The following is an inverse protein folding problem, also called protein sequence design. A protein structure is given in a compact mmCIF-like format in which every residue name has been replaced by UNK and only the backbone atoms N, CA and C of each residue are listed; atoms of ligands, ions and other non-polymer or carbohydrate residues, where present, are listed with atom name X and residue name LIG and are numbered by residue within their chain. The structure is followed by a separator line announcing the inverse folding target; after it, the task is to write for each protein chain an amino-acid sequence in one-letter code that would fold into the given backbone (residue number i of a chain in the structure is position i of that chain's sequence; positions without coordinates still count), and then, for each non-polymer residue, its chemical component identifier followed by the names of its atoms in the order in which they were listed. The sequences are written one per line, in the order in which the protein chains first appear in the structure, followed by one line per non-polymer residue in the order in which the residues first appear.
data_IF_630892302754
#
_entry.id   IF_630892302754
#
_cell.length_a   1.000
_cell.length_b   1.000
_cell.length_c   1.000
_cell.angle_alpha   90.00
_cell.angle_beta   90.00
_cell.angle_gamma   90.00
#
_symmetry.space_group_name_H-M   'P 1'
#
loop_
_entity.id
_entity.type
_entity.pdbx_description
1 polymer ?
#
# COMPACT_ATOMS: atom_id res chain seq x y z
N UNK A 1 1.31 -26.43 2.63
CA UNK A 1 1.44 -27.44 4.22
C UNK A 1 0.30 -27.64 4.47
N UNK A 2 0.07 -28.83 4.45
CA UNK A 2 -1.82 -29.69 4.89
C UNK A 2 -1.32 -30.27 5.98
N UNK A 3 -2.52 -29.84 6.58
CA UNK A 3 -2.41 -30.55 8.24
C UNK A 3 -4.00 -30.66 8.81
N UNK A 4 -4.03 -31.69 9.80
CA UNK A 4 -5.12 -31.96 10.66
C UNK A 4 -5.77 -30.82 10.96
N UNK A 5 -7.07 -30.92 11.24
CA UNK A 5 -7.69 -29.48 12.08
C UNK A 5 -8.09 -30.18 13.70
N UNK A 6 -8.23 -29.14 14.60
CA UNK A 6 -8.75 -30.22 15.86
C UNK A 6 -9.38 -30.87 15.54
N UNK A 7 -10.65 -30.27 14.83
CA UNK A 7 -12.00 -31.65 14.65
C UNK A 7 -11.45 -32.83 14.23
N UNK A 8 -10.51 -33.05 13.31
CA UNK A 8 -10.05 -34.60 13.05
C UNK A 8 -9.38 -35.27 14.16
N UNK A 9 -9.11 -34.55 14.96
CA UNK A 9 -8.57 -35.04 16.14
C UNK A 9 -9.45 -35.54 17.38
N UNK A 10 -10.48 -34.65 17.23
CA UNK A 10 -11.36 -34.89 18.46
C UNK A 10 -12.24 -35.91 17.50
N UNK A 11 -12.42 -36.23 16.51
CA UNK A 11 -12.97 -37.36 15.72
C UNK A 11 -12.68 -38.39 15.79
N UNK A 12 -10.57 -38.71 15.70
CA UNK A 12 -10.11 -39.81 16.56
C UNK A 12 -10.35 -39.93 17.88
N UNK A 13 -10.14 -38.94 18.16
CA UNK A 13 -10.12 -39.39 20.09
C UNK A 13 -11.95 -39.70 20.38
N UNK A 14 -12.59 -39.68 20.01
CA UNK A 14 -14.29 -40.39 20.15
C UNK A 14 -14.14 -41.46 19.75
N UNK A 15 -13.40 -41.90 19.17
CA UNK A 15 -13.35 -43.52 19.07
C UNK A 15 -12.56 -44.37 19.86
N UNK A 16 -11.70 -43.66 20.57
CA UNK A 16 -10.78 -44.37 22.04
C UNK A 16 -11.28 -44.95 22.55
N UNK A 17 -12.66 -44.53 23.44
CA UNK A 17 -13.24 -45.40 24.61
C UNK A 17 -13.76 -46.64 23.97
N UNK A 18 -14.25 -46.30 22.47
CA UNK A 18 -14.99 -47.36 22.13
C UNK A 18 -13.94 -48.84 22.04
N UNK A 19 -13.11 -48.35 21.28
CA UNK A 19 -11.74 -49.11 20.74
C UNK A 19 -10.82 -49.54 21.94
N UNK A 20 -10.79 -48.76 23.20
CA UNK A 20 -10.50 -49.85 24.76
C UNK A 20 -11.02 -50.96 24.81
N UNK A 21 -12.92 -50.59 24.60
CA UNK A 21 -13.43 -51.40 25.72
C UNK A 21 -13.76 -52.39 24.57
N UNK A 22 -13.47 -52.34 23.32
CA UNK A 22 -13.21 -53.62 22.07
C UNK A 22 -12.09 -54.27 22.40
N UNK A 23 -11.16 -53.81 22.54
CA UNK A 23 -9.74 -54.21 23.47
C UNK A 23 -10.25 -55.47 24.60
N UNK A 24 -10.70 -55.00 25.31
CA UNK A 24 -11.32 -55.81 26.67
C UNK A 24 -11.71 -56.71 26.96
N UNK A 25 -13.04 -56.58 26.28
CA UNK A 25 -14.08 -57.41 26.26
C UNK A 25 -14.75 -57.81 25.29
N UNK A 26 -13.94 -57.68 23.80
CA UNK A 26 -13.84 -58.56 22.82
C UNK A 26 -13.59 -58.30 21.78
N UNK A 27 -11.78 -59.46 22.04
CA UNK A 27 -10.78 -58.75 21.00
C UNK A 27 -11.47 -59.37 19.58
N UNK A 28 -11.92 -60.51 19.40
CA UNK A 28 -12.77 -60.31 18.04
C UNK A 28 -12.91 -59.44 17.51
N UNK A 29 -13.68 -58.53 18.05
CA UNK A 29 -14.19 -57.55 17.05
C UNK A 29 -13.04 -56.67 16.97
N UNK A 30 -11.51 -56.38 16.90
CA UNK A 30 -10.66 -55.28 16.50
C UNK A 30 -10.94 -55.07 15.13
N UNK A 31 -11.42 -55.63 14.17
CA UNK A 31 -11.79 -55.35 12.95
C UNK A 31 -12.72 -53.80 12.94
N UNK A 32 -13.61 -53.66 14.23
CA UNK A 32 -14.49 -52.72 13.88
C UNK A 32 -13.39 -51.16 14.14
N UNK A 33 -12.84 -51.66 15.27
CA UNK A 33 -11.34 -50.41 15.76
C UNK A 33 -11.01 -49.88 14.74
N UNK A 34 -10.34 -51.17 13.65
CA UNK A 34 -9.55 -50.54 12.33
C UNK A 34 -10.18 -49.63 11.47
N UNK A 35 -11.56 -50.47 11.29
CA UNK A 35 -12.44 -49.76 10.40
C UNK A 35 -12.86 -48.56 10.72
N UNK A 36 -12.60 -47.94 12.26
CA UNK A 36 -12.73 -46.74 12.49
C UNK A 36 -11.57 -45.88 12.08
N UNK A 37 -10.70 -46.07 12.61
CA UNK A 37 -9.61 -45.68 11.77
C UNK A 37 -9.37 -45.28 10.47
N UNK A 38 -9.26 -46.62 9.93
CA UNK A 38 -9.70 -46.56 8.49
C UNK A 38 -10.85 -45.24 7.90
N UNK A 39 -12.18 -45.51 8.51
CA UNK A 39 -12.94 -44.32 8.18
C UNK A 39 -12.85 -43.02 8.70
N UNK A 40 -11.94 -42.95 9.67
CA UNK A 40 -11.71 -41.19 9.65
C UNK A 40 -10.56 -41.00 8.68
N UNK A 41 -9.52 -41.71 8.84
CA UNK A 41 -8.14 -41.89 7.72
C UNK A 41 -9.20 -41.33 6.25
N UNK A 42 -10.22 -42.31 5.88
CA UNK A 42 -10.77 -41.80 4.22
C UNK A 42 -11.41 -40.84 4.51
N UNK A 43 -12.49 -40.14 5.72
CA UNK A 43 -12.99 -38.76 5.42
C UNK A 43 -11.81 -37.68 5.70
N UNK A 44 -10.55 -37.93 6.55
CA UNK A 44 -9.67 -36.98 6.02
C UNK A 44 -8.95 -36.96 4.96
N UNK A 45 -8.73 -38.24 3.98
CA UNK A 45 -8.59 -37.73 2.69
C UNK A 45 -9.44 -37.55 1.38
N UNK A 46 -10.57 -37.99 2.15
CA UNK A 46 -11.53 -37.29 0.60
C UNK A 46 -11.68 -35.65 1.00
N UNK A 47 -12.01 -34.90 2.58
CA UNK A 47 -11.80 -33.84 2.83
C UNK A 47 -10.76 -33.10 2.00
N UNK A 48 -9.36 -33.98 2.12
CA UNK A 48 -8.17 -33.25 1.51
C UNK A 48 -8.22 -33.20 0.09
N UNK A 49 -8.70 -33.89 -0.89
CA UNK A 49 -9.10 -34.34 -2.31
C UNK A 49 -10.17 -33.25 -2.44
N UNK A 50 -11.34 -32.90 -1.73
CA UNK A 50 -12.06 -31.86 -2.25
C UNK A 50 -11.74 -30.57 -1.87
N UNK A 51 -10.70 -30.63 -0.98
CA UNK A 51 -10.36 -28.74 -0.69
C UNK A 51 -9.70 -28.16 -1.88
N UNK A 52 -10.21 -27.04 -1.99
CA UNK A 52 -9.13 -26.34 -2.75
C UNK A 52 -7.75 -26.40 -2.69
N UNK A 53 -7.11 -26.38 -4.11
CA UNK A 53 -5.85 -27.10 -4.44
C UNK A 53 -5.03 -25.60 -4.13
N UNK A 54 -3.58 -26.39 -3.20
CA UNK A 54 -2.91 -25.48 -2.93
C UNK A 54 -1.47 -25.24 -4.32
N UNK A 55 -1.71 -25.63 -5.51
CA UNK A 55 -1.25 -25.61 -6.83
C UNK A 55 -2.11 -24.57 -7.67
N UNK A 56 -3.15 -24.26 -7.65
CA UNK A 56 -4.04 -23.43 -8.15
C UNK A 56 -3.87 -21.87 -7.39
N UNK A 57 -3.85 -21.86 -6.21
CA UNK A 57 -3.61 -20.96 -5.53
C UNK A 57 -2.71 -19.88 -5.77
N UNK A 58 -2.99 -18.54 -6.60
CA UNK A 58 -2.44 -17.19 -6.40
C UNK A 58 -2.31 -16.54 -5.65
N UNK A 59 -1.93 -15.24 -5.16
CA UNK A 59 -1.77 -14.07 -4.24
C UNK A 59 -0.97 -13.16 -4.91
N UNK A 60 -1.21 -11.67 -5.22
CA UNK A 60 -0.54 -11.20 -5.21
C UNK A 60 -1.37 -9.88 -4.51
N UNK A 61 0.09 -9.02 -4.12
CA UNK A 61 -0.02 -7.74 -3.48
C UNK A 61 0.35 -6.77 -3.88
N UNK A 62 -0.44 -6.06 -4.38
CA UNK A 62 -0.06 -4.49 -4.72
C UNK A 62 0.36 -3.54 -3.99
N UNK A 63 1.49 -3.36 -3.94
CA UNK A 63 1.72 -2.53 -2.56
C UNK A 63 2.30 -0.96 -3.36
N UNK A 64 1.96 0.39 -2.18
CA UNK A 64 2.32 1.41 -2.73
C UNK A 64 3.68 1.89 -2.92
N UNK A 65 4.30 2.08 -3.93
CA UNK A 65 5.86 2.39 -4.00
C UNK A 65 6.46 3.37 -2.93
N UNK A 66 5.12 4.11 -2.26
CA UNK A 66 6.01 5.20 -1.46
C UNK A 66 4.81 5.14 -0.36
N UNK A 67 5.27 4.73 1.18
CA UNK A 67 4.60 5.23 2.15
C UNK A 67 5.28 6.72 3.27
N UNK A 68 4.16 7.28 3.73
CA UNK A 68 4.03 7.91 4.53
C UNK A 68 4.21 8.24 6.34
N UNK A 69 5.66 8.53 7.08
CA UNK A 69 5.04 8.34 8.00
C UNK A 69 3.51 9.18 8.82
N UNK A 70 3.06 8.62 9.80
CA UNK A 70 1.55 8.97 9.94
C UNK A 70 0.70 8.91 9.16
N UNK A 71 0.63 8.33 8.11
CA UNK A 71 -0.36 8.15 7.07
C UNK A 71 -1.01 6.71 6.95
N UNK A 72 -2.19 6.67 6.53
CA UNK A 72 -2.36 4.77 6.43
C UNK A 72 -3.00 4.99 4.98
N UNK A 73 -1.89 3.88 4.30
CA UNK A 73 -2.21 3.65 2.63
C UNK A 73 -2.50 2.32 2.51
N UNK A 74 -3.56 2.00 1.23
CA UNK A 74 -4.11 0.59 0.99
C UNK A 74 -2.79 -0.11 0.32
N UNK A 75 -3.07 -1.26 0.40
CA UNK A 75 -2.43 -2.45 -0.14
C UNK A 75 -3.39 -3.75 -0.57
N UNK A 76 -3.39 -3.30 -2.23
CA UNK A 76 -4.53 -4.44 -2.68
C UNK A 76 -3.83 -5.75 -2.62
N UNK A 77 -4.68 -6.38 -2.01
CA UNK A 77 -4.11 -7.60 -2.02
C UNK A 77 -5.54 -8.39 -2.67
N UNK A 78 -4.62 -9.02 -3.67
CA UNK A 78 -6.05 -10.04 -4.75
C UNK A 78 -5.72 -11.56 -4.54
N UNK A 79 -6.59 -12.41 -4.26
CA UNK A 79 -6.87 -13.80 -3.98
C UNK A 79 -7.10 -14.22 -5.09
N UNK A 80 -6.88 -15.48 -5.69
CA UNK A 80 -7.44 -16.29 -6.85
C UNK A 80 -7.00 -17.53 -6.89
N UNK A 81 -8.01 -18.44 -7.33
CA UNK A 81 -7.78 -19.88 -7.69
C UNK A 81 -8.21 -20.41 -8.99
N UNK A 82 -7.19 -20.93 -9.97
CA UNK A 82 -7.20 -20.60 -11.24
C UNK A 82 -8.06 -22.07 -11.51
N UNK A 83 -8.26 -23.13 -10.92
CA UNK A 83 -9.01 -23.75 -10.85
C UNK A 83 -9.59 -24.80 -9.53
N UNK A 84 -10.70 -25.71 -10.32
CA UNK A 84 -11.24 -26.58 -9.00
C UNK A 84 -11.92 -25.34 -7.67
N UNK A 85 -12.52 -26.41 -6.36
CA UNK A 85 -13.00 -26.28 -5.90
C UNK A 85 -12.73 -24.65 -5.30
N UNK A 86 -13.13 -23.83 -4.88
CA UNK A 86 -13.40 -22.88 -4.16
C UNK A 86 -13.66 -23.11 -2.08
N UNK A 87 -12.26 -22.38 -1.72
CA UNK A 87 -12.82 -22.20 0.00
C UNK A 87 -13.59 -21.53 0.56
N UNK A 88 -14.73 -22.43 0.92
CA UNK A 88 -15.82 -21.20 2.14
C UNK A 88 -15.10 -19.88 2.81
N UNK A 89 -14.21 -20.00 3.14
CA UNK A 89 -13.61 -19.28 4.06
C UNK A 89 -11.70 -18.76 3.96
N UNK A 90 -11.53 -18.22 3.75
CA UNK A 90 -9.73 -18.17 3.60
C UNK A 90 -9.38 -17.01 4.38
N UNK A 91 -8.19 -17.42 5.55
CA UNK A 91 -7.72 -16.95 6.40
C UNK A 91 -6.56 -16.10 5.82
N UNK A 92 -6.15 -14.78 6.10
CA UNK A 92 -4.82 -14.48 5.34
C UNK A 92 -4.01 -13.10 6.10
N UNK A 93 -2.90 -12.97 6.08
CA UNK A 93 -2.00 -12.91 7.51
C UNK A 93 -1.02 -11.77 6.59
N UNK A 94 -0.73 -10.79 6.62
CA UNK A 94 0.71 -10.02 6.00
C UNK A 94 2.01 -9.79 7.18
N UNK A 95 2.87 -10.24 6.84
CA UNK A 95 4.12 -10.36 7.40
C UNK A 95 5.06 -8.88 7.09
N UNK A 96 4.68 -7.94 8.10
CA UNK A 96 5.72 -6.99 8.22
C UNK A 96 6.49 -6.85 9.16
N UNK A 97 7.55 -5.69 8.47
CA UNK A 97 8.62 -5.33 9.66
C UNK A 97 8.58 -4.67 10.41
N UNK A 98 9.08 -4.06 11.84
CA UNK A 98 8.67 -2.97 12.85
C UNK A 98 8.66 -1.24 11.92
N UNK A 99 8.75 -0.94 10.98
CA UNK A 99 8.43 -0.08 10.72
C UNK A 99 6.97 0.21 9.88
N UNK A 100 6.21 -0.66 10.05
CA UNK A 100 4.23 -0.63 9.99
C UNK A 100 3.94 -1.49 11.23
N UNK A 101 2.71 -1.39 11.69
CA UNK A 101 1.83 -1.41 12.50
C UNK A 101 1.35 -3.05 11.94
N UNK A 102 1.49 -3.86 12.90
CA UNK A 102 0.96 -5.19 12.87
C UNK A 102 -0.29 -5.17 12.27
N UNK A 103 -0.85 -6.00 11.07
CA UNK A 103 -2.15 -5.94 10.40
C UNK A 103 -2.28 -7.30 11.03
N UNK A 104 -3.77 -7.16 11.53
CA UNK A 104 -4.68 -8.24 12.00
C UNK A 104 -4.92 -9.71 11.03
N UNK A 105 -5.08 -10.92 11.04
CA UNK A 105 -5.16 -11.60 10.42
C UNK A 105 -6.59 -11.81 9.84
N UNK A 106 -6.92 -11.61 9.19
CA UNK A 106 -8.58 -11.04 7.72
C UNK A 106 -9.02 -12.71 7.69
N UNK A 107 -10.04 -12.59 8.07
CA UNK A 107 -11.11 -13.93 7.37
C UNK A 107 -11.84 -13.45 6.16
N UNK A 108 -11.56 -13.32 4.49
CA UNK A 108 -12.01 -13.29 3.56
C UNK A 108 -13.46 -14.15 3.03
N UNK A 109 -14.40 -14.25 2.79
CA UNK A 109 -15.49 -15.20 1.99
C UNK A 109 -15.94 -14.75 1.07
N UNK A 110 -16.46 -15.68 0.27
CA UNK A 110 -17.45 -14.81 -1.00
C UNK A 110 -15.89 -14.82 -2.47
N UNK A 111 -16.43 -15.15 -3.43
CA UNK A 111 -15.40 -15.01 -4.55
C UNK A 111 -16.47 -14.66 -5.77
N UNK A 112 -15.59 -13.60 -6.71
CA UNK A 112 -16.02 -13.07 -8.29
C UNK A 112 -15.38 -13.43 -9.19
N UNK A 113 -15.51 -14.19 -9.73
CA UNK A 113 -14.57 -14.52 -11.37
C UNK A 113 -12.97 -15.53 -10.64
N UNK A 114 -13.57 -16.34 -9.51
CA UNK A 114 -12.75 -17.25 -8.57
C UNK A 114 -11.42 -16.38 -8.25
N UNK A 115 -11.80 -14.94 -7.82
CA UNK A 115 -10.88 -14.10 -7.34
C UNK A 115 -11.59 -13.63 -6.30
N UNK A 116 -10.81 -12.95 -4.99
CA UNK A 116 -10.88 -12.02 -4.17
C UNK A 116 -10.22 -11.19 -4.02
N UNK A 117 -10.70 -9.63 -4.38
CA UNK A 117 -10.08 -8.53 -3.77
C UNK A 117 -10.16 -7.88 -2.22
N UNK A 118 -8.99 -7.44 -1.76
CA UNK A 118 -9.03 -6.95 -0.24
C UNK A 118 -8.15 -6.24 -0.27
N UNK A 119 -8.46 -5.20 0.84
CA UNK A 119 -7.15 -4.01 0.84
C UNK A 119 -7.13 -4.25 1.89
N UNK A 120 -5.69 -4.05 2.75
CA UNK A 120 -4.71 -4.22 3.83
C UNK A 120 -4.28 -2.41 3.96
N UNK A 121 -4.66 -2.13 5.25
CA UNK A 121 -3.94 -0.96 5.52
C UNK A 121 -2.90 -0.98 6.18
N UNK A 122 -1.80 -0.41 5.20
CA UNK A 122 -0.34 -0.03 5.66
C UNK A 122 -0.14 1.34 6.43
N UNK A 123 -0.11 1.03 7.63
CA UNK A 123 0.33 2.17 8.88
C UNK A 123 1.41 2.22 8.98
N UNK A 124 2.19 2.92 8.61
CA UNK A 124 3.91 3.67 8.92
C UNK A 124 4.38 3.75 10.30
N UNK A 125 5.08 3.50 11.24
CA UNK A 125 5.06 3.78 12.35
C UNK A 125 6.09 5.41 12.67
N UNK A 126 7.78 5.00 11.76
CA UNK A 126 9.05 5.88 11.66
C UNK A 126 9.17 5.52 10.61
N UNK A 127 10.25 7.18 10.09
CA UNK A 127 10.69 6.76 8.64
C UNK A 127 11.45 5.24 8.77
N UNK A 128 11.84 5.20 7.66
CA UNK A 128 12.89 4.17 7.05
C UNK A 128 12.59 3.33 5.94
N UNK A 129 12.91 2.12 6.00
CA UNK A 129 12.53 1.08 4.87
C UNK A 129 11.49 0.10 5.49
N UNK A 130 10.04 -0.21 5.21
CA UNK A 130 9.01 -0.91 5.64
C UNK A 130 9.80 -2.13 4.30
N UNK A 131 9.37 -2.91 4.70
CA UNK A 131 9.04 -4.56 4.01
C UNK A 131 7.73 -5.65 4.78
N UNK A 132 7.52 -5.57 3.31
CA UNK A 132 6.74 -6.56 3.48
C UNK A 132 7.35 -8.41 2.89
N UNK A 133 7.27 -8.66 3.95
CA UNK A 133 7.95 -10.31 4.51
C UNK A 133 7.59 -11.05 3.45
N UNK A 134 6.01 -11.69 4.01
CA UNK A 134 5.39 -13.12 3.60
C UNK A 134 3.81 -12.79 3.38
N UNK A 135 2.81 -13.33 2.74
CA UNK A 135 1.77 -13.47 2.70
C UNK A 135 1.58 -14.96 3.37
N UNK A 136 0.77 -14.83 4.77
CA UNK A 136 0.37 -16.06 4.87
C UNK A 136 -0.92 -16.86 4.54
N UNK A 137 -1.07 -17.54 3.93
CA UNK A 137 -2.78 -17.90 3.61
C UNK A 137 -3.38 -19.41 4.10
N UNK A 138 -4.62 -19.47 4.75
CA UNK A 138 -4.64 -20.39 5.32
C UNK A 138 -5.91 -21.13 4.79
N UNK A 139 -6.79 -22.36 4.64
CA UNK A 139 -8.17 -22.45 4.26
C UNK A 139 -8.55 -23.83 4.37
N UNK A 140 -9.50 -24.06 4.88
CA UNK A 140 -9.87 -25.69 5.54
C UNK A 140 -10.29 -26.74 4.18
N UNK A 141 -11.04 -27.74 4.13
CA UNK A 141 -11.15 -28.32 3.48
C UNK A 141 -13.28 -28.48 3.86
N UNK A 142 -13.94 -28.93 3.16
CA UNK A 142 -14.92 -28.73 3.05
C UNK A 142 -15.99 -29.54 4.25
N UNK A 143 -15.64 -30.27 4.72
CA UNK A 143 -15.63 -30.94 6.09
C UNK A 143 -15.15 -30.51 7.12
N UNK A 144 -14.03 -29.71 7.14
CA UNK A 144 -13.15 -28.57 8.06
C UNK A 144 -12.25 -29.86 8.74
N UNK A 145 -11.62 -31.02 8.23
CA UNK A 145 -11.03 -32.18 9.07
C UNK A 145 -10.08 -31.70 8.70
N UNK A 146 -9.30 -31.19 7.62
CA UNK A 146 -7.87 -30.97 7.42
C UNK A 146 -8.01 -29.15 7.06
N UNK A 147 -6.79 -29.02 6.96
CA UNK A 147 -6.21 -27.30 6.53
C UNK A 147 -5.13 -27.19 6.16
N UNK A 148 -5.07 -26.62 5.03
CA UNK A 148 -3.94 -26.35 3.90
C UNK A 148 -3.04 -24.96 4.26
N UNK A 149 -2.09 -24.43 4.10
CA UNK A 149 -1.47 -23.33 4.33
C UNK A 149 -0.50 -23.11 2.78
N UNK A 150 -0.48 -22.06 2.56
CA UNK A 150 0.12 -21.42 1.35
C UNK A 150 1.13 -20.40 2.50
N UNK A 151 2.19 -19.93 1.52
CA UNK A 151 2.67 -19.09 2.15
C UNK A 151 3.71 -18.47 1.07
N UNK A 152 2.86 -17.29 0.62
CA UNK A 152 4.16 -16.69 -0.53
C UNK A 152 5.03 -15.62 -0.23
N UNK A 153 6.31 -15.44 -0.63
CA UNK A 153 7.10 -14.88 -0.01
C UNK A 153 6.77 -13.04 -1.40
N UNK A 154 7.45 -11.94 -0.58
CA UNK A 154 6.79 -10.95 -1.03
C UNK A 154 8.26 -9.79 -1.21
N UNK A 155 8.83 -10.04 0.30
CA UNK A 155 10.22 -9.79 0.15
C UNK A 155 10.69 -8.15 -0.28
N UNK A 156 9.77 -7.56 -0.33
CA UNK A 156 9.62 -6.23 -0.84
C UNK A 156 9.58 -4.97 -0.03
N UNK A 157 10.64 -4.05 -0.49
CA UNK A 157 11.18 -2.92 0.43
C UNK A 157 10.35 -1.80 -0.51
N UNK A 158 9.88 -0.92 0.96
CA UNK A 158 8.72 0.28 0.62
C UNK A 158 9.17 1.62 1.43
N UNK A 159 10.12 2.75 0.65
CA UNK A 159 10.66 3.63 1.52
C UNK A 159 9.35 4.38 2.00
N UNK A 160 9.30 4.93 3.40
CA UNK A 160 8.77 6.03 4.40
C UNK A 160 9.44 7.12 4.17
N UNK A 161 8.49 8.28 4.07
CA UNK A 161 8.98 9.43 3.77
C UNK A 161 8.61 10.10 4.44
N UNK A 162 9.26 11.63 4.82
CA UNK A 162 8.05 12.54 5.33
C UNK A 162 6.81 13.09 4.59
N UNK A 163 5.60 12.97 5.32
CA UNK A 163 4.34 13.20 5.12
C UNK A 163 4.39 14.75 4.12
N UNK A 164 4.75 14.86 3.29
CA UNK A 164 4.83 15.71 1.85
C UNK A 164 3.45 15.57 1.19
N UNK A 165 2.15 15.20 1.78
CA UNK A 165 1.05 15.00 0.71
C UNK A 165 0.38 16.66 0.92
N UNK A 166 0.18 17.16 2.00
CA UNK A 166 -0.41 18.52 2.00
C UNK A 166 0.33 19.61 1.32
N UNK A 167 1.98 19.54 1.25
CA UNK A 167 2.98 20.35 0.50
C UNK A 167 2.21 19.97 -1.33
N UNK A 168 2.00 19.10 -1.92
CA UNK A 168 1.63 18.39 -3.23
C UNK A 168 0.49 19.02 -3.37
N UNK A 169 -0.62 19.00 -2.81
CA UNK A 169 -1.76 19.41 -2.73
C UNK A 169 -2.05 21.09 -2.59
N UNK A 170 -1.22 21.41 -2.12
CA UNK A 170 -1.07 23.38 -2.05
C UNK A 170 -0.46 23.60 -2.98
N UNK A 171 0.39 22.84 -3.61
CA UNK A 171 0.96 23.60 -4.96
C UNK A 171 0.74 23.34 -5.83
N UNK A 172 -0.59 22.64 -6.09
CA UNK A 172 -1.38 21.75 -6.95
C UNK A 172 -2.04 23.07 -7.17
N UNK A 173 -3.28 23.38 -5.68
CA UNK A 173 -3.70 24.53 -5.80
C UNK A 173 -3.16 25.70 -6.09
N UNK A 174 -2.12 26.17 -6.04
CA UNK A 174 -1.24 27.33 -6.26
C UNK A 174 -0.91 27.27 -7.87
N UNK A 175 -0.93 26.30 -8.37
CA UNK A 175 -0.84 26.20 -9.86
C UNK A 175 -2.05 26.08 -10.49
N UNK A 176 -2.96 25.49 -10.40
CA UNK A 176 -4.21 25.80 -10.73
C UNK A 176 -5.02 27.01 -11.09
N UNK A 177 -4.77 28.15 -9.65
CA UNK A 177 -5.00 29.77 -10.04
C UNK A 177 -4.10 30.38 -10.76
N UNK A 178 -3.00 29.55 -10.86
CA UNK A 178 -2.50 30.73 -12.06
C UNK A 178 -2.90 30.17 -13.29
N UNK A 179 -3.31 29.16 -14.22
CA UNK A 179 -3.66 28.42 -14.85
C UNK A 179 -5.26 29.04 -15.36
N UNK A 180 -5.96 29.63 -14.04
CA UNK A 180 -7.65 29.96 -14.31
C UNK A 180 -7.34 31.82 -14.94
N UNK A 181 -6.55 32.51 -13.78
CA UNK A 181 -5.95 34.06 -14.52
C UNK A 181 -5.26 33.73 -15.80
N UNK A 182 -5.71 33.19 -17.39
CA UNK A 182 -4.55 33.09 -18.49
C UNK A 182 -3.96 34.18 -18.32
N UNK A 183 -2.67 34.15 -18.65
CA UNK A 183 -1.21 34.76 -18.54
C UNK A 183 -1.61 35.83 -18.78
N UNK A 184 -2.16 36.97 -17.95
CA UNK A 184 -1.85 38.40 -17.69
C UNK A 184 -0.74 38.76 -17.25
N UNK A 185 0.62 39.04 -18.32
CA UNK A 185 1.48 40.13 -17.57
C UNK A 185 0.88 41.07 -17.02
N UNK A 186 0.79 40.48 -15.80
CA UNK A 186 1.02 41.68 -15.14
C UNK A 186 2.18 42.63 -14.88
N UNK A 187 2.38 43.86 -15.43
CA UNK A 187 3.78 44.28 -15.71
C UNK A 187 3.29 45.37 -14.18
N UNK A 188 3.71 44.29 -12.77
CA UNK A 188 4.38 45.12 -11.91
C UNK A 188 5.86 45.76 -11.67
N UNK A 189 5.22 47.47 -12.04
CA UNK A 189 6.15 48.66 -11.96
C UNK A 189 6.81 48.79 -10.46
N UNK A 190 8.08 48.61 -10.12
CA UNK A 190 8.72 49.06 -8.97
C UNK A 190 9.92 49.00 -8.66
N UNK A 191 10.46 49.07 -8.08
CA UNK A 191 12.44 49.74 -7.76
C UNK A 191 12.87 48.13 -7.75
N UNK A 192 13.18 47.95 -8.65
CA UNK A 192 14.06 46.40 -8.97
C UNK A 192 15.40 46.91 -9.71
N UNK A 193 16.56 46.06 -9.55
CA UNK A 193 17.80 46.53 -10.11
C UNK A 193 17.88 46.27 -12.00
N UNK A 194 16.93 45.28 -12.36
CA UNK A 194 17.29 45.45 -14.00
C UNK A 194 16.63 46.71 -14.30
N UNK A 195 17.04 47.28 -15.66
CA UNK A 195 16.50 47.80 -16.20
C UNK A 195 15.46 47.51 -17.08
N UNK A 196 13.98 48.18 -17.35
CA UNK A 196 13.21 48.05 -18.50
C UNK A 196 13.07 48.90 -19.74
N UNK A 197 13.07 50.53 -19.36
CA UNK A 197 12.72 51.08 -20.44
C UNK A 197 13.23 52.72 -19.97
N UNK A 198 13.13 53.59 -20.95
CA UNK A 198 13.75 55.29 -20.46
C UNK A 198 11.83 55.35 -21.36
N UNK A 199 11.44 56.79 -19.90
CA UNK A 199 10.26 57.06 -20.40
C UNK A 199 10.83 58.54 -19.97
N UNK A 200 9.44 59.51 -20.59
CA UNK A 200 9.68 61.37 -20.49
C UNK A 200 9.71 60.76 -18.84
N UNK A 201 10.06 62.20 -18.35
CA UNK A 201 10.18 62.41 -16.99
C UNK A 201 8.98 63.03 -16.40
N UNK A 202 8.04 62.56 -15.51
CA UNK A 202 6.66 63.69 -15.00
C UNK A 202 6.79 64.19 -13.97
N UNK A 203 6.53 65.24 -13.22
CA UNK A 203 6.41 65.68 -12.03
C UNK A 203 5.64 65.06 -10.83
N UNK A 204 6.43 63.96 -10.17
CA UNK A 204 6.31 63.13 -9.72
C UNK A 204 6.76 61.85 -9.69
N UNK A 205 7.64 61.77 -10.37
CA UNK A 205 8.79 60.72 -10.62
C UNK A 205 10.26 61.38 -9.45
N UNK A 206 10.90 60.07 -8.83
CA UNK A 206 12.56 60.43 -8.16
C UNK A 206 13.22 61.20 -9.03
N UNK A 207 13.30 62.35 -9.39
CA UNK A 207 14.76 62.78 -9.68
C UNK A 207 16.26 61.80 -9.32
N UNK A 208 16.22 61.32 -9.17
CA UNK A 208 17.40 60.39 -9.28
C UNK A 208 17.35 59.22 -10.10
N UNK A 209 15.79 58.82 -10.97
CA UNK A 209 15.77 58.09 -11.81
C UNK A 209 16.72 58.45 -13.00
N UNK A 210 16.46 59.78 -13.17
CA UNK A 210 17.18 60.95 -14.42
C UNK A 210 18.04 60.05 -15.04
N UNK A 211 18.39 60.03 -16.15
CA UNK A 211 19.37 59.32 -17.31
C UNK A 211 19.58 61.04 -17.48
N UNK A 212 20.83 61.75 -17.47
CA UNK A 212 20.73 62.90 -18.02
C UNK A 212 21.52 62.82 -19.08
N UNK A 213 22.44 61.86 -19.45
CA UNK A 213 23.36 61.28 -20.60
C UNK A 213 22.18 61.11 -21.40
N UNK A 214 21.44 60.17 -21.81
CA UNK A 214 20.27 60.21 -22.62
C UNK A 214 19.25 61.40 -22.53
N UNK A 215 18.78 61.97 -21.74
CA UNK A 215 18.15 63.63 -21.84
C UNK A 215 18.65 64.18 -22.94
N UNK A 216 20.41 64.63 -22.56
CA UNK A 216 21.15 65.38 -23.33
C UNK A 216 20.84 65.30 -24.74
N UNK A 217 21.19 64.01 -25.05
CA UNK A 217 20.50 63.47 -27.03
C UNK A 217 19.88 64.14 -27.21
N UNK A 218 18.79 63.90 -26.48
CA UNK A 218 16.87 63.73 -27.11
C UNK A 218 16.28 65.28 -26.82
N UNK A 219 17.38 66.20 -25.92
CA UNK A 219 16.22 67.47 -25.60
C UNK A 219 15.41 67.38 -24.98
N UNK A 220 14.92 66.18 -24.24
CA UNK A 220 13.89 65.99 -22.97
C UNK A 220 14.64 65.09 -21.86
N UNK A 221 13.75 65.35 -20.53
CA UNK A 221 14.05 64.64 -19.54
C UNK A 221 13.27 63.50 -19.82
N UNK A 222 14.58 62.65 -19.29
CA UNK A 222 13.94 60.83 -19.73
C UNK A 222 14.33 60.18 -18.28
N UNK A 223 13.67 59.44 -17.83
CA UNK A 223 13.92 58.61 -16.72
C UNK A 223 13.89 57.52 -17.12
N UNK A 224 14.51 56.32 -15.73
CA UNK A 224 15.08 55.05 -16.00
C UNK A 224 14.03 54.28 -15.34
N UNK A 225 13.03 53.81 -16.07
CA UNK A 225 11.86 52.63 -15.19
C UNK A 225 12.58 51.46 -14.84
N UNK A 226 12.68 50.82 -13.88
CA UNK A 226 13.49 49.32 -13.49
C UNK A 226 12.04 48.56 -13.61
N UNK A 227 12.30 46.94 -13.93
CA UNK A 227 11.56 46.34 -13.80
C UNK A 227 11.54 45.53 -12.32
N UNK A 228 10.56 45.12 -11.71
CA UNK A 228 10.31 44.44 -9.86
C UNK A 228 11.17 43.15 -10.15
N UNK A 229 12.29 42.77 -9.80
CA UNK A 229 13.06 41.35 -9.60
C UNK A 229 11.84 40.60 -8.86
N UNK A 230 11.35 39.24 -9.38
CA UNK A 230 10.18 38.31 -8.84
C UNK A 230 10.85 36.82 -9.49
N UNK A 231 10.76 35.62 -8.19
CA UNK A 231 10.96 34.79 -8.36
C UNK A 231 12.61 34.16 -8.36
N UNK A 232 13.43 34.57 -7.62
CA UNK A 232 14.70 34.14 -7.36
C UNK A 232 14.58 32.67 -6.78
N UNK A 233 14.72 31.63 -7.80
CA UNK A 233 14.82 30.98 -7.21
C UNK A 233 16.36 30.11 -6.51
N UNK A 234 15.82 30.01 -5.11
CA UNK A 234 16.99 29.78 -4.21
C UNK A 234 16.95 28.03 -3.74
N UNK A 235 17.88 27.54 -4.49
CA UNK A 235 18.47 26.46 -4.10
C UNK A 235 19.26 26.54 -3.08
N UNK A 236 18.79 25.52 -1.73
CA UNK A 236 19.29 24.96 -0.62
C UNK A 236 19.80 23.71 -0.85
N UNK A 237 20.76 23.28 -0.96
CA UNK A 237 21.44 21.53 -1.41
C UNK A 237 22.22 21.42 -0.04
N UNK A 238 21.46 20.58 1.03
CA UNK A 238 22.82 20.16 1.94
C UNK A 238 23.11 18.86 2.23
N UNK A 239 23.96 18.59 1.46
CA UNK A 239 25.27 16.85 1.73
C UNK A 239 24.77 16.37 3.20
N UNK A 240 24.19 15.15 3.27
CA UNK A 240 24.26 14.96 4.44
C UNK A 240 24.83 13.09 4.63
N UNK A 241 25.94 12.84 3.66
CA UNK A 241 26.98 11.99 3.69
C UNK A 241 26.65 10.85 2.62
#
# INVERSE_FOLDING_TARGET
MISPTPRAIFLMLLGVPLMVAIALLRPELWVISAGWVGGIASLIFADAVLAASLRAYEANVDAPALLYVGGSDPADLTLRFARGPLPRRIEVLLEVNAFLQTIPPAGLRGWQDRARSYSLPLTPTRRGLARLVKLWSRWKGPLGLIQKQHTTLLDRDIPITPNIRWVKDEAIRIYSRDAEFGVKMQIERGDGSEFDALREFTTGMDRRAIDWKHSARHRNLLAKEFRTERNHNIVFAFDTG
#
